data_IF_774442558011
#
_entry.id   IF_774442558011
#
_cell.length_a   1.000
_cell.length_b   1.000
_cell.length_c   1.000
_cell.angle_alpha   90.00
_cell.angle_beta   90.00
_cell.angle_gamma   90.00
#
_symmetry.space_group_name_H-M   'P 1'
#
loop_
_entity.id
_entity.type
_entity.pdbx_description
1 polymer ?
#
# COMPACT_ATOMS: atom_id res chain seq x y z
N UNK A 1 4.84 -24.25 0.23
CA UNK A 1 5.81 -23.51 1.36
C UNK A 1 6.85 -22.71 0.62
N UNK A 2 7.71 -22.43 -0.61
CA UNK A 2 8.19 -21.30 -1.22
C UNK A 2 7.39 -20.09 -1.27
N UNK A 3 6.14 -20.01 -1.49
CA UNK A 3 5.19 -18.91 -1.19
C UNK A 3 5.38 -18.11 0.12
N UNK A 4 4.83 -18.73 1.02
CA UNK A 4 4.75 -18.32 2.47
C UNK A 4 6.53 -17.73 2.51
N UNK A 5 7.15 -18.66 2.65
CA UNK A 5 8.69 -17.88 3.04
C UNK A 5 8.83 -16.49 1.96
N UNK A 6 8.67 -16.51 0.80
CA UNK A 6 8.40 -15.25 -0.09
C UNK A 6 8.05 -14.36 0.01
N UNK A 7 6.61 -14.11 0.84
CA UNK A 7 5.88 -13.74 1.22
C UNK A 7 6.63 -12.83 2.55
N UNK A 8 7.34 -13.36 4.12
CA UNK A 8 8.02 -12.98 4.54
C UNK A 8 9.34 -12.05 3.95
N UNK A 9 9.90 -12.51 3.05
CA UNK A 9 11.23 -12.03 2.68
C UNK A 9 10.76 -10.44 2.03
N UNK A 10 9.34 -10.22 1.86
CA UNK A 10 9.17 -8.70 1.09
C UNK A 10 9.08 -8.00 2.62
N UNK A 11 8.26 -8.56 3.71
CA UNK A 11 8.74 -7.58 4.95
C UNK A 11 10.26 -7.39 5.14
N UNK A 12 10.94 -8.39 4.85
CA UNK A 12 12.59 -8.17 4.54
C UNK A 12 13.04 -7.01 4.37
N UNK A 13 12.43 -6.89 3.04
CA UNK A 13 13.11 -6.09 1.94
C UNK A 13 12.22 -4.75 1.78
N UNK A 14 11.23 -4.57 2.72
CA UNK A 14 10.72 -3.39 3.05
C UNK A 14 11.03 -2.73 4.42
N UNK A 15 11.71 -3.03 4.94
CA UNK A 15 12.26 -2.89 6.44
C UNK A 15 13.47 -2.58 6.00
N UNK A 16 14.41 -3.39 4.91
CA UNK A 16 15.64 -3.11 4.37
C UNK A 16 15.67 -1.90 4.03
N UNK A 17 14.79 -1.94 2.93
CA UNK A 17 14.62 -0.21 2.05
C UNK A 17 14.13 1.14 3.03
N UNK A 18 13.99 0.89 3.86
CA UNK A 18 13.58 2.13 4.69
C UNK A 18 14.64 2.44 5.59
N UNK A 19 15.52 1.10 6.21
CA UNK A 19 16.67 1.56 6.64
C UNK A 19 17.62 1.76 5.74
N UNK A 20 17.60 1.51 4.62
CA UNK A 20 18.66 2.33 3.61
C UNK A 20 18.35 3.43 3.36
N UNK A 21 16.97 4.37 3.16
CA UNK A 21 16.37 5.25 2.74
C UNK A 21 15.85 6.05 4.21
N UNK A 22 16.49 6.35 5.24
CA UNK A 22 16.17 6.94 6.32
C UNK A 22 15.52 7.90 6.49
N UNK A 23 15.48 8.61 5.74
CA UNK A 23 14.58 9.99 5.18
C UNK A 23 13.16 9.56 5.48
N UNK A 24 13.13 8.47 4.46
CA UNK A 24 11.60 8.02 4.44
C UNK A 24 11.26 6.78 5.72
N UNK A 25 12.18 6.67 6.26
CA UNK A 25 11.53 5.88 7.73
C UNK A 25 11.27 6.98 8.46
N UNK A 26 11.69 7.70 8.71
CA UNK A 26 11.10 9.39 9.70
C UNK A 26 10.01 9.80 8.60
N UNK A 27 9.77 10.26 7.53
CA UNK A 27 8.74 10.22 7.24
C UNK A 27 7.88 9.64 7.28
N UNK A 28 7.71 8.39 7.37
CA UNK A 28 6.49 7.21 7.62
C UNK A 28 6.25 7.28 9.14
N UNK A 29 7.14 7.46 9.94
CA UNK A 29 6.96 8.20 11.74
C UNK A 29 6.32 9.02 12.09
N UNK A 30 6.27 10.13 10.95
CA UNK A 30 5.39 11.02 11.14
C UNK A 30 3.83 11.54 11.19
N UNK A 31 3.00 10.60 10.84
CA UNK A 31 1.74 10.48 11.59
C UNK A 31 1.40 10.09 12.55
N UNK A 32 2.59 8.98 13.50
CA UNK A 32 2.55 8.74 14.72
C UNK A 32 2.47 9.91 15.61
N UNK A 33 3.98 10.75 15.13
CA UNK A 33 3.89 11.53 15.97
C UNK A 33 3.44 13.31 16.12
N UNK A 34 2.89 13.46 15.16
CA UNK A 34 1.32 14.47 14.76
C UNK A 34 0.34 14.26 15.73
N UNK A 35 -0.18 12.88 15.96
CA UNK A 35 -0.85 12.51 16.36
C UNK A 35 -0.72 12.43 17.57
N UNK A 36 0.04 11.68 18.50
CA UNK A 36 0.60 12.07 19.63
C UNK A 36 0.88 13.61 20.37
N UNK A 37 1.12 14.58 19.32
CA UNK A 37 1.58 15.75 19.68
C UNK A 37 0.22 16.06 19.80
N UNK A 38 -0.62 16.06 18.95
CA UNK A 38 -1.83 16.98 19.03
C UNK A 38 -3.23 15.95 20.40
N UNK A 39 -2.80 14.79 20.57
CA UNK A 39 -3.40 14.63 21.72
C UNK A 39 -2.67 15.04 23.19
N UNK A 40 -1.44 15.08 23.04
CA UNK A 40 -0.40 15.41 24.00
C UNK A 40 -0.91 16.86 24.53
N UNK A 41 -0.75 17.86 23.49
CA UNK A 41 -1.41 19.20 23.20
C UNK A 41 -2.64 19.44 24.01
N UNK A 42 -4.06 18.46 23.16
CA UNK A 42 -5.24 18.57 23.83
C UNK A 42 -5.26 17.72 25.25
N UNK A 43 -4.73 16.93 26.41
CA UNK A 43 -4.80 16.97 27.25
C UNK A 43 -4.03 17.94 27.84
N UNK A 44 -2.89 18.30 27.69
CA UNK A 44 -2.17 19.45 28.54
C UNK A 44 -3.60 20.65 28.72
N UNK A 45 -3.95 20.68 27.40
CA UNK A 45 -4.71 22.44 27.49
C UNK A 45 -5.98 21.92 28.63
N UNK A 46 -7.01 20.70 28.50
CA UNK A 46 -7.37 19.82 29.54
C UNK A 46 -6.76 20.23 30.96
N UNK A 47 -6.00 19.68 31.13
CA UNK A 47 -5.36 19.78 32.35
C UNK A 47 -5.25 21.06 33.06
N UNK A 48 -4.52 22.08 32.13
CA UNK A 48 -4.32 23.19 32.66
C UNK A 48 -5.67 24.15 33.40
N UNK A 49 -6.51 23.90 32.18
CA UNK A 49 -7.55 24.64 32.18
C UNK A 49 -9.09 23.86 33.23
N UNK A 50 -9.04 22.76 33.46
CA UNK A 50 -9.69 21.90 34.09
C UNK A 50 -10.77 22.47 34.97
N UNK A 51 -9.61 23.41 36.61
CA UNK A 51 -10.25 24.00 37.42
C UNK A 51 -11.51 25.15 37.21
N UNK A 52 -10.57 25.68 36.11
CA UNK A 52 -11.71 27.08 35.38
C UNK A 52 -13.10 26.64 34.86
N UNK A 53 -12.78 25.52 33.67
CA UNK A 53 -14.32 24.69 33.60
C UNK A 53 -14.90 24.05 34.42
N UNK A 54 -14.40 23.67 35.30
CA UNK A 54 -15.06 23.13 36.68
C UNK A 54 -15.50 24.50 37.44
N UNK A 55 -15.13 25.74 37.48
CA UNK A 55 -15.63 26.57 38.11
C UNK A 55 -16.67 27.40 37.26
N UNK A 56 -16.77 27.06 36.93
CA UNK A 56 -17.69 27.42 35.11
C UNK A 56 -18.85 26.87 35.49
N UNK A 57 -18.55 25.91 35.07
CA UNK A 57 -20.18 24.45 35.17
C UNK A 57 -20.41 24.39 36.51
N UNK A 58 -19.95 25.16 37.21
CA UNK A 58 -20.24 24.86 38.67
C UNK A 58 -20.56 25.78 39.66
N UNK A 59 -21.11 27.43 38.91
CA UNK A 59 -21.36 28.26 39.78
C UNK A 59 -22.22 28.52 41.54
N UNK A 60 -23.50 27.26 40.78
CA UNK A 60 -24.29 27.41 42.00
C UNK A 60 -23.60 26.56 43.03
N UNK A 61 -22.44 26.22 42.78
CA UNK A 61 -21.12 25.76 44.16
C UNK A 61 -20.47 27.01 44.75
N UNK A 62 -20.45 28.07 44.39
CA UNK A 62 -19.80 29.13 44.53
C UNK A 62 -19.87 29.29 46.18
N UNK A 63 -21.13 29.55 46.84
CA UNK A 63 -21.46 29.77 47.84
C UNK A 63 -21.25 28.41 49.17
N UNK A 64 -20.64 27.44 48.29
CA UNK A 64 -20.40 26.02 49.61
C UNK A 64 -19.01 26.43 50.26
N UNK A 65 -19.51 25.77 51.40
CA UNK A 65 -18.69 25.77 52.63
C UNK A 65 -17.33 24.93 51.79
N UNK A 66 -16.63 24.49 52.77
CA UNK A 66 -15.52 23.26 52.66
C UNK A 66 -15.54 22.87 53.71
N UNK A 67 -15.17 21.40 53.23
CA UNK A 67 -15.13 20.83 52.00
C UNK A 67 -15.61 20.66 50.66
N UNK A 68 -17.04 20.54 50.86
CA UNK A 68 -18.05 20.36 49.93
C UNK A 68 -17.87 20.94 48.84
N UNK A 69 -17.52 21.57 48.31
CA UNK A 69 -16.92 22.73 47.09
C UNK A 69 -15.91 21.80 46.30
N UNK A 70 -15.23 21.86 47.02
CA UNK A 70 -13.64 21.54 46.80
C UNK A 70 -13.71 20.05 46.23
N UNK A 71 -14.48 19.15 47.23
CA UNK A 71 -14.88 17.54 46.50
C UNK A 71 -15.77 17.41 45.02
N UNK A 72 -16.77 18.63 45.20
CA UNK A 72 -17.50 18.70 43.87
C UNK A 72 -16.96 19.12 42.43
N UNK A 73 -15.99 19.90 42.93
CA UNK A 73 -15.11 20.27 41.71
C UNK A 73 -13.66 19.51 41.43
N UNK A 74 -13.23 18.73 42.59
CA UNK A 74 -12.07 17.54 42.38
C UNK A 74 -13.16 16.33 41.45
N UNK A 75 -13.83 16.41 42.07
CA UNK A 75 -14.68 14.95 41.49
C UNK A 75 -15.14 15.44 39.62
N UNK A 76 -15.12 16.66 39.71
CA UNK A 76 -15.96 17.13 38.34
C UNK A 76 -14.58 17.01 37.38
N UNK A 77 -13.59 17.80 37.52
CA UNK A 77 -12.19 17.64 36.98
C UNK A 77 -11.73 15.98 36.68
N UNK A 78 -11.93 15.49 37.92
CA UNK A 78 -11.27 14.11 37.35
C UNK A 78 -12.70 13.53 36.44
N UNK A 79 -13.80 13.40 36.49
CA UNK A 79 -14.54 12.85 35.16
C UNK A 79 -14.21 13.76 34.08
N UNK A 80 -13.98 14.99 33.78
CA UNK A 80 -13.29 15.58 32.92
C UNK A 80 -12.21 15.01 32.50
N UNK A 81 -11.33 14.51 32.97
CA UNK A 81 -9.50 13.76 32.89
C UNK A 81 -10.46 12.28 32.47
N UNK A 82 -10.83 12.00 33.19
CA UNK A 82 -11.96 10.59 32.67
C UNK A 82 -12.28 10.50 31.46
N UNK A 83 -13.02 11.40 31.47
CA UNK A 83 -13.87 11.45 29.70
C UNK A 83 -12.99 12.01 28.19
N UNK A 84 -12.01 13.01 28.91
CA UNK A 84 -11.43 13.41 27.97
C UNK A 84 -10.00 12.36 27.49
N UNK A 85 -9.78 11.79 28.86
CA UNK A 85 -8.79 10.11 28.15
C UNK A 85 -9.67 9.24 26.98
N UNK A 86 -10.72 9.00 27.49
CA UNK A 86 -11.13 7.82 27.45
C UNK A 86 -11.67 8.30 25.33
N UNK A 87 -12.47 9.84 25.53
CA UNK A 87 -12.39 9.94 24.23
C UNK A 87 -11.29 10.21 23.05
N UNK A 88 -10.15 10.71 23.88
CA UNK A 88 -8.67 10.43 23.18
C UNK A 88 -8.48 9.04 22.43
N UNK A 89 -8.13 7.97 23.58
CA UNK A 89 -8.40 6.83 23.01
C UNK A 89 -9.63 6.53 21.93
N UNK A 90 -10.76 6.49 22.09
CA UNK A 90 -11.38 6.67 21.13
C UNK A 90 -11.11 6.34 20.21
N UNK A 91 -10.57 8.04 19.72
CA UNK A 91 -10.52 8.94 18.36
C UNK A 91 -9.32 8.51 17.72
N UNK A 92 -8.41 8.75 18.77
CA UNK A 92 -6.91 8.33 18.66
C UNK A 92 -6.30 7.20 17.26
N UNK A 93 -7.05 6.29 17.06
CA UNK A 93 -7.05 5.67 16.10
C UNK A 93 -7.45 5.80 15.08
N UNK A 94 -8.49 6.72 14.77
CA UNK A 94 -9.37 6.98 13.64
C UNK A 94 -7.97 8.50 13.28
N UNK A 95 -8.11 9.59 14.00
CA UNK A 95 -7.28 10.57 13.72
C UNK A 95 -5.34 9.94 13.03
N UNK A 96 -5.35 9.22 13.76
CA UNK A 96 -3.76 8.92 13.31
C UNK A 96 -3.69 7.88 11.83
N UNK A 97 -4.70 6.78 11.51
CA UNK A 97 -4.83 6.42 10.60
C UNK A 97 -5.01 7.92 9.31
N UNK A 98 -6.54 8.55 9.74
CA UNK A 98 -6.47 9.48 8.78
C UNK A 98 -5.38 10.40 8.51
N UNK A 99 -4.63 10.77 9.22
CA UNK A 99 -3.05 11.37 9.25
C UNK A 99 -2.37 10.24 8.61
N UNK A 100 -2.54 9.43 8.57
CA UNK A 100 -1.56 8.30 7.96
C UNK A 100 -1.39 8.25 6.88
N UNK A 101 -2.61 8.40 5.76
CA UNK A 101 -2.89 8.09 4.60
C UNK A 101 -1.99 8.84 3.53
N UNK A 102 -1.76 10.14 3.69
CA UNK A 102 -1.09 10.77 2.31
C UNK A 102 0.37 10.36 3.00
N UNK A 103 0.82 10.33 4.20
CA UNK A 103 2.14 9.71 4.11
C UNK A 103 2.59 8.24 3.51
N UNK A 104 1.57 7.59 4.01
CA UNK A 104 1.75 6.02 3.49
C UNK A 104 2.01 6.09 1.93
N UNK A 105 0.89 6.76 1.20
CA UNK A 105 0.73 7.22 0.06
C UNK A 105 2.18 7.39 -0.54
N UNK A 106 2.41 8.82 -0.47
CA UNK A 106 3.76 8.84 -0.88
C UNK A 106 5.23 8.21 -0.60
N UNK A 107 5.40 7.17 0.61
CA UNK A 107 6.42 6.71 1.15
C UNK A 107 5.83 5.67 -0.15
N UNK A 108 4.75 4.89 -0.38
CA UNK A 108 4.39 3.90 -1.67
C UNK A 108 5.22 4.39 -3.13
N UNK A 109 4.66 5.70 -3.37
CA UNK A 109 5.06 6.24 -4.43
C UNK A 109 6.72 5.84 -4.61
N UNK A 110 7.70 6.43 -3.35
CA UNK A 110 9.28 6.46 -3.04
C UNK A 110 9.78 5.07 -3.82
N UNK A 111 8.87 4.04 -2.80
CA UNK A 111 8.92 2.77 -3.21
C UNK A 111 8.63 2.32 -4.60
N UNK A 112 7.89 2.74 -5.18
CA UNK A 112 7.61 1.97 -6.94
C UNK A 112 8.29 2.76 -7.81
N UNK A 113 9.07 4.00 -7.57
CA UNK A 113 10.10 4.94 -8.12
C UNK A 113 11.77 4.44 -7.92
N UNK A 114 11.39 3.88 -7.27
CA UNK A 114 13.46 3.05 -6.78
C UNK A 114 13.22 2.03 -7.68
N UNK A 115 12.28 1.05 -7.75
CA UNK A 115 12.26 -0.12 -8.71
C UNK A 115 11.54 0.48 -10.21
N UNK A 116 11.98 1.70 -10.47
CA UNK A 116 12.22 1.73 -12.06
C UNK A 116 11.13 2.88 -12.26
N UNK A 117 9.54 2.35 -12.46
CA UNK A 117 8.34 3.30 -12.34
C UNK A 117 7.02 3.52 -11.74
N UNK A 118 6.83 4.48 -11.52
CA UNK A 118 5.40 4.57 -10.39
C UNK A 118 4.27 4.87 -11.68
N UNK A 119 2.96 4.07 -11.45
CA UNK A 119 1.99 4.51 -12.38
C UNK A 119 1.54 5.97 -11.73
N UNK A 120 0.83 6.26 -12.45
CA UNK A 120 0.14 7.94 -12.22
C UNK A 120 -0.98 7.60 -11.82
N UNK A 121 -1.11 8.57 -10.86
CA UNK A 121 -2.36 8.36 -9.79
C UNK A 121 -3.11 8.81 -11.02
N UNK A 122 -5.02 8.09 -10.31
CA UNK A 122 -6.01 8.40 -11.20
C UNK A 122 -6.12 10.20 -10.53
N UNK A 123 -7.00 10.97 -11.35
CA UNK A 123 -7.39 11.81 -11.67
C UNK A 123 -8.47 12.27 -11.20
N UNK A 124 -9.58 11.88 -9.95
CA UNK A 124 -10.46 12.23 -9.48
C UNK A 124 -10.51 13.53 -8.52
N UNK A 125 -11.89 13.70 -8.26
CA UNK A 125 -12.27 14.41 -7.71
C UNK A 125 -12.09 13.90 -5.88
N UNK A 126 -11.90 14.63 -4.72
CA UNK A 126 -11.61 14.05 -3.56
C UNK A 126 -13.00 13.35 -2.72
N UNK A 127 -14.03 14.24 -3.31
CA UNK A 127 -15.25 13.49 -2.94
C UNK A 127 -15.44 11.86 -3.34
N UNK A 128 -15.10 11.77 -4.32
CA UNK A 128 -15.35 10.24 -5.25
C UNK A 128 -14.38 9.00 -4.32
N UNK A 129 -13.15 9.73 -4.69
CA UNK A 129 -12.13 9.19 -3.46
C UNK A 129 -12.36 8.79 -2.25
N UNK A 130 -12.89 9.82 -1.40
CA UNK A 130 -13.40 9.41 -0.07
C UNK A 130 -14.70 8.01 -0.19
N UNK A 131 -15.57 8.58 -0.96
CA UNK A 131 -16.55 7.31 -1.47
C UNK A 131 -16.02 5.95 -2.20
N UNK A 132 -15.17 5.77 -2.56
CA UNK A 132 -14.59 4.87 -2.96
C UNK A 132 -14.17 4.07 -1.58
N UNK A 133 -12.48 4.76 -0.99
CA UNK A 133 -12.43 4.60 -0.30
C UNK A 133 -13.25 3.80 1.18
N UNK A 134 -14.02 4.81 1.03
CA UNK A 134 -15.17 4.12 2.10
C UNK A 134 -16.10 2.76 2.22
N UNK A 135 -16.32 2.86 0.72
CA UNK A 135 -16.94 1.25 0.37
C UNK A 135 -16.54 0.16 0.36
N UNK A 136 -14.86 0.11 -0.20
CA UNK A 136 -13.92 -0.32 -0.65
C UNK A 136 -13.34 -0.77 0.78
N UNK A 137 -12.66 -0.24 2.17
CA UNK A 137 -13.17 -0.33 3.53
C UNK A 137 -14.12 -1.27 4.24
N UNK A 138 -15.58 -1.01 4.08
CA UNK A 138 -16.70 -1.30 4.38
C UNK A 138 -16.37 -2.90 4.16
N UNK A 139 -16.65 -3.20 2.70
CA UNK A 139 -16.18 -4.25 2.18
C UNK A 139 -15.26 -5.35 2.36
N UNK A 140 -14.17 -5.02 2.93
CA UNK A 140 -13.04 -5.80 3.36
C UNK A 140 -13.92 -6.03 4.83
N UNK A 141 -13.98 -5.20 5.69
CA UNK A 141 -14.27 -5.36 6.98
C UNK A 141 -15.51 -6.34 7.29
N UNK A 142 -16.50 -5.91 6.53
CA UNK A 142 -17.56 -6.75 6.83
C UNK A 142 -17.54 -8.35 6.14
N UNK A 143 -16.41 -8.58 5.34
CA UNK A 143 -15.57 -10.05 4.98
C UNK A 143 -14.85 -10.49 6.48
N UNK A 144 -13.94 -9.56 6.59
CA UNK A 144 -13.04 -9.67 7.97
C UNK A 144 -13.77 -10.26 9.22
N UNK A 145 -14.94 -9.00 9.46
CA UNK A 145 -16.03 -9.40 10.26
C UNK A 145 -16.81 -11.31 10.47
N UNK A 146 -17.14 -11.51 9.20
CA UNK A 146 -17.41 -12.75 8.71
C UNK A 146 -17.00 -13.55 9.36
N UNK A 147 -15.57 -13.65 9.00
CA UNK A 147 -14.39 -14.34 9.37
C UNK A 147 -14.22 -14.90 10.99
N UNK A 148 -14.19 -13.33 11.38
CA UNK A 148 -14.34 -13.19 12.77
C UNK A 148 -15.00 -13.84 13.57
N UNK A 149 -16.41 -13.88 13.46
CA UNK A 149 -17.62 -14.10 13.83
C UNK A 149 -17.46 -15.98 13.42
N UNK A 150 -17.05 -16.75 12.28
CA UNK A 150 -16.95 -17.42 12.25
C UNK A 150 -15.74 -18.26 13.10
N UNK A 151 -14.58 -17.82 13.40
CA UNK A 151 -13.68 -18.41 14.74
C UNK A 151 -13.49 -17.86 15.51
N UNK A 152 -14.89 -16.87 16.33
CA UNK A 152 -15.38 -16.61 17.31
C UNK A 152 -16.00 -18.18 17.84
N UNK A 153 -17.47 -18.33 16.61
CA UNK A 153 -17.71 -19.88 17.34
C UNK A 153 -17.15 -21.06 17.28
N UNK A 154 -15.76 -20.95 16.42
CA UNK A 154 -15.34 -22.09 16.33
C UNK A 154 -14.01 -22.64 17.86
N UNK A 155 -14.47 -21.33 17.97
CA UNK A 155 -13.02 -21.02 19.22
C UNK A 155 -13.81 -21.90 20.73
N UNK A 156 -15.17 -22.29 20.30
CA UNK A 156 -15.64 -23.07 21.46
C UNK A 156 -16.09 -24.41 21.23
N UNK A 157 -15.22 -24.41 20.52
CA UNK A 157 -15.14 -26.32 20.11
C UNK A 157 -13.78 -26.66 21.44
N UNK A 158 -14.32 -27.66 22.18
CA UNK A 158 -13.03 -28.13 22.90
C UNK A 158 -11.77 -28.56 22.08
N UNK A 159 -10.59 -28.06 22.82
CA UNK A 159 -9.01 -28.71 22.39
C UNK A 159 -8.72 -27.68 20.64
N UNK A 160 -9.71 -28.02 19.87
CA UNK A 160 -9.38 -27.24 18.87
C UNK A 160 -9.71 -25.65 18.79
N UNK A 161 -10.82 -25.53 19.38
CA UNK A 161 -10.74 -23.76 19.72
C UNK A 161 -9.76 -23.02 20.26
N UNK A 162 -9.20 -23.72 21.30
CA UNK A 162 -7.96 -22.81 21.99
C UNK A 162 -6.33 -23.11 21.61
N UNK A 163 -6.46 -24.18 20.44
CA UNK A 163 -4.99 -24.25 19.50
C UNK A 163 -4.81 -24.06 18.11
N UNK A 164 -5.72 -24.65 17.37
CA UNK A 164 -5.74 -24.37 15.79
C UNK A 164 -6.54 -22.84 15.43
N UNK A 165 -7.70 -22.62 16.01
CA UNK A 165 -8.60 -21.58 15.74
C UNK A 165 -7.75 -20.47 15.68
N UNK A 166 -6.90 -19.71 17.26
CA UNK A 166 -6.36 -18.95 17.18
C UNK A 166 -5.02 -18.39 16.00
N UNK A 167 -4.18 -19.94 15.78
CA UNK A 167 -3.59 -19.90 14.41
C UNK A 167 -3.71 -19.60 13.47
N UNK A 168 -4.64 -20.17 12.38
CA UNK A 168 -5.45 -19.36 11.81
C UNK A 168 -6.27 -18.31 11.91
N UNK A 169 -6.56 -17.18 12.79
CA UNK A 169 -6.77 -16.68 13.22
C UNK A 169 -5.49 -15.45 12.82
N UNK A 170 -4.35 -15.62 13.35
CA UNK A 170 -3.43 -15.06 12.46
C UNK A 170 -3.36 -15.29 11.45
N UNK A 171 -3.47 -16.30 10.84
CA UNK A 171 -3.64 -16.41 9.53
C UNK A 171 -4.11 -15.51 8.25
N UNK A 172 -5.36 -15.57 8.81
CA UNK A 172 -6.66 -14.73 8.50
C UNK A 172 -6.20 -13.24 8.69
N UNK A 173 -6.04 -12.84 9.98
CA UNK A 173 -6.10 -11.43 10.28
C UNK A 173 -4.33 -10.96 9.36
N UNK A 174 -3.98 -11.96 9.16
CA UNK A 174 -2.61 -11.63 8.56
C UNK A 174 -2.75 -11.38 6.94
N UNK A 175 -3.68 -12.05 6.54
CA UNK A 175 -4.45 -12.30 4.98
C UNK A 175 -4.99 -10.66 4.77
N UNK A 176 -6.25 -10.52 5.49
CA UNK A 176 -6.39 -9.21 5.94
C UNK A 176 -5.67 -7.82 6.04
N UNK A 177 -4.79 -8.06 6.76
CA UNK A 177 -3.62 -6.70 6.61
C UNK A 177 -2.96 -6.54 5.54
N UNK A 178 -2.18 -7.70 4.83
CA UNK A 178 -1.96 -7.88 3.56
C UNK A 178 -3.03 -6.84 2.46
N UNK A 179 -4.08 -7.56 2.41
CA UNK A 179 -5.16 -5.97 1.85
C UNK A 179 -5.20 -5.27 2.08
N UNK A 180 -4.72 -4.78 3.24
CA UNK A 180 -4.80 -2.97 3.73
C UNK A 180 -3.96 -2.20 3.33
N UNK A 181 -2.59 -2.99 3.43
CA UNK A 181 -1.30 -2.40 3.51
C UNK A 181 -0.99 -2.08 1.76
N UNK A 182 -1.51 -3.28 0.74
CA UNK A 182 -1.13 -3.58 -0.12
C UNK A 182 -2.36 -2.32 -1.24
N UNK A 183 -3.48 -1.95 -0.43
CA UNK A 183 -4.28 -1.17 -0.85
C UNK A 183 -3.83 0.38 -1.71
N UNK A 184 -2.72 0.61 -0.80
CA UNK A 184 -2.01 1.85 -0.61
C UNK A 184 -1.91 1.87 -2.54
N UNK A 185 -0.40 0.72 -3.08
CA UNK A 185 -0.06 0.66 -4.25
C UNK A 185 -1.69 0.14 -5.11
N UNK A 186 -2.16 -0.89 -4.77
CA UNK A 186 -3.29 -1.11 -6.19
C UNK A 186 -4.46 0.06 -6.19
N UNK A 187 -4.59 1.21 -5.03
CA UNK A 187 -5.42 2.33 -5.65
C UNK A 187 -5.29 2.90 -6.48
N UNK A 188 -3.52 3.38 -6.14
CA UNK A 188 -2.47 4.13 -6.98
C UNK A 188 -2.68 3.28 -8.70
N UNK A 189 -3.12 2.02 -9.12
CA UNK A 189 -3.56 1.66 -10.49
C UNK A 189 -4.50 1.23 -10.61
N UNK A 190 -5.58 1.95 -9.92
CA UNK A 190 -7.18 2.26 -9.96
C UNK A 190 -7.97 0.37 -9.86
N UNK A 191 -6.57 -0.11 -9.21
CA UNK A 191 -7.42 -1.47 -9.04
C UNK A 191 -8.74 -1.47 -7.78
N UNK A 192 -9.78 -2.12 -8.38
CA UNK A 192 -10.70 -2.30 -7.66
C UNK A 192 -10.82 -3.01 -6.15
N UNK A 193 -11.24 -2.99 -5.55
CA UNK A 193 -11.33 -3.83 -4.14
C UNK A 193 -11.65 -5.42 -4.18
N UNK A 194 -12.55 -5.64 -5.00
CA UNK A 194 -13.13 -6.90 -6.12
C UNK A 194 -11.53 -7.61 -6.67
N UNK A 195 -10.75 -6.87 -7.50
CA UNK A 195 -9.94 -7.34 -8.00
C UNK A 195 -8.89 -8.10 -7.35
N UNK A 196 -8.46 -7.00 -6.09
CA UNK A 196 -7.32 -6.85 -5.19
C UNK A 196 -7.51 -8.20 -4.75
N UNK A 197 -8.81 -8.18 -4.33
CA UNK A 197 -8.99 -10.01 -2.90
C UNK A 197 -8.72 -10.86 -4.01
N UNK A 198 -9.00 -11.01 -4.99
CA UNK A 198 -8.82 -11.75 -6.41
C UNK A 198 -7.53 -12.04 -6.62
N UNK A 199 -6.44 -11.33 -6.72
CA UNK A 199 -5.50 -11.61 -6.92
C UNK A 199 -5.15 -12.03 -6.03
N UNK A 200 -4.71 -11.49 -4.67
CA UNK A 200 -4.03 -12.27 -2.92
C UNK A 200 -4.80 -13.76 -2.94
N UNK A 201 -5.83 -13.84 -3.65
CA UNK A 201 -6.44 -15.14 -3.01
C UNK A 201 -6.10 -15.71 -4.09
N UNK A 202 -5.55 -15.52 -4.97
CA UNK A 202 -4.85 -16.06 -6.36
C UNK A 202 -3.04 -16.34 -5.83
N UNK A 203 -3.07 -15.88 -4.98
CA UNK A 203 -1.38 -15.82 -4.43
C UNK A 203 -1.86 -15.84 -2.85
N UNK A 204 -2.82 -16.85 -1.54
CA UNK A 204 -2.89 -16.99 -0.75
C UNK A 204 -1.59 -17.06 0.62
N UNK A 205 -1.05 -18.65 0.11
CA UNK A 205 0.32 -18.56 0.87
C UNK A 205 1.14 -17.47 0.58
N UNK A 206 1.07 -16.14 -0.36
CA UNK A 206 1.87 -15.22 -0.20
C UNK A 206 1.40 -14.27 0.64
N UNK A 207 0.47 -14.22 0.53
CA UNK A 207 -0.18 -12.44 1.05
C UNK A 207 -0.21 -13.56 2.60
N UNK A 208 -0.36 -14.48 3.21
CA UNK A 208 -0.36 -14.59 4.54
C UNK A 208 1.20 -15.08 5.07
N UNK A 209 1.66 -15.25 3.89
CA UNK A 209 3.17 -15.55 4.69
C UNK A 209 3.95 -14.04 4.93
N UNK A 210 3.46 -12.18 3.53
CA UNK A 210 3.55 -11.37 4.48
C UNK A 210 3.17 -11.08 5.55
N UNK A 211 1.54 -10.76 5.68
CA UNK A 211 0.76 -10.30 6.70
C UNK A 211 0.90 -10.93 7.71
N UNK A 212 0.91 -12.36 7.84
CA UNK A 212 0.96 -12.86 9.60
C UNK A 212 2.08 -12.82 10.46
N UNK A 213 3.52 -12.69 9.68
CA UNK A 213 4.52 -11.78 10.40
C UNK A 213 4.57 -10.46 11.00
N UNK A 214 3.62 -9.57 9.97
CA UNK A 214 3.37 -8.20 10.40
C UNK A 214 2.26 -8.18 11.61
N UNK A 215 1.48 -9.13 11.26
CA UNK A 215 0.56 -8.80 12.69
C UNK A 215 0.92 -9.17 13.97
N UNK A 216 2.19 -10.60 13.86
CA UNK A 216 2.57 -10.71 14.79
C UNK A 216 3.35 -9.75 15.26
N UNK A 217 4.47 -9.24 15.14
CA UNK A 217 4.93 -7.98 15.05
C UNK A 217 4.24 -6.83 15.86
N UNK A 218 3.12 -6.58 14.89
CA UNK A 218 2.30 -5.37 15.43
C UNK A 218 1.69 -5.77 16.92
N UNK A 219 1.84 -6.84 17.66
CA UNK A 219 1.39 -7.07 18.91
C UNK A 219 2.11 -6.62 19.94
N UNK A 220 3.78 -6.24 19.42
CA UNK A 220 4.24 -5.87 20.18
C UNK A 220 4.28 -4.12 20.90
N UNK A 221 4.05 -3.83 21.42
CA UNK A 221 4.01 -2.18 21.72
C UNK A 221 5.42 -1.37 21.39
N UNK A 222 5.38 -0.48 20.63
CA UNK A 222 5.90 0.37 20.15
C UNK A 222 6.71 -0.18 18.50
N UNK A 223 6.91 -1.21 18.62
CA UNK A 223 7.15 -2.00 17.14
C UNK A 223 6.14 -1.64 16.08
N UNK A 224 4.94 -1.70 16.26
CA UNK A 224 4.24 -1.21 15.22
C UNK A 224 4.25 0.02 14.84
N UNK A 225 4.46 0.82 15.65
CA UNK A 225 5.00 2.42 14.91
C UNK A 225 6.33 2.30 13.88
N UNK A 226 7.86 1.64 14.60
CA UNK A 226 8.66 1.57 13.99
C UNK A 226 9.02 0.89 12.78
N UNK A 227 7.79 -0.45 12.61
CA UNK A 227 7.53 -1.06 11.85
C UNK A 227 6.73 -0.67 10.20
N UNK A 228 5.78 -0.06 10.59
CA UNK A 228 4.96 0.36 9.96
C UNK A 228 5.36 0.99 8.64
N UNK A 229 6.19 1.87 8.61
CA UNK A 229 6.84 1.96 7.09
C UNK A 229 7.48 1.04 6.08
N UNK A 230 8.22 0.29 7.00
CA UNK A 230 8.84 -1.19 6.48
C UNK A 230 8.08 -2.27 6.13
N UNK A 231 6.51 -1.88 6.32
CA UNK A 231 5.43 -3.05 6.45
C UNK A 231 4.82 -2.34 5.05
N UNK A 232 4.78 -0.85 4.92
CA UNK A 232 4.34 0.21 3.69
C UNK A 232 5.13 -0.25 2.55
N UNK A 233 6.34 -0.18 2.60
CA UNK A 233 7.15 -0.34 1.77
C UNK A 233 7.04 -2.02 0.81
N UNK A 234 7.10 -2.88 2.04
CA UNK A 234 7.24 -4.25 1.90
C UNK A 234 5.91 -4.62 0.65
N UNK A 235 4.65 -4.27 1.52
CA UNK A 235 3.57 -4.28 1.03
C UNK A 235 3.44 -3.37 -0.72
N UNK A 236 4.60 -2.70 -1.02
CA UNK A 236 4.17 -2.01 -2.42
C UNK A 236 5.05 -2.76 -3.48
N UNK A 237 6.65 -3.23 -2.45
CA UNK A 237 7.20 -4.32 -3.42
C UNK A 237 6.47 -5.70 -3.70
N UNK A 238 5.52 -6.04 -3.14
CA UNK A 238 4.68 -7.15 -2.98
C UNK A 238 3.42 -6.64 -4.61
N UNK A 239 2.96 -5.87 -4.54
CA UNK A 239 2.20 -5.73 -5.29
C UNK A 239 3.07 -5.45 -6.57
N UNK A 240 4.14 -4.97 -6.89
CA UNK A 240 5.00 -4.81 -8.21
C UNK A 240 5.20 -6.03 -8.80
N UNK A 241 5.63 -7.44 -8.05
CA UNK A 241 5.64 -8.67 -8.23
C UNK A 241 4.16 -9.19 -8.73
N UNK A 242 3.26 -8.81 -7.88
CA UNK A 242 2.14 -9.58 -8.42
C UNK A 242 1.44 -9.02 -9.62
N UNK A 243 1.23 -7.75 -9.86
CA UNK A 243 1.37 -6.94 -11.35
C UNK A 243 1.91 -7.65 -12.00
N UNK A 244 3.33 -7.94 -11.96
CA UNK A 244 4.32 -8.01 -12.86
C UNK A 244 3.66 -9.33 -13.38
N UNK A 245 3.43 -10.38 -12.46
CA UNK A 245 3.09 -11.74 -12.93
C UNK A 245 1.64 -11.97 -13.78
N UNK A 246 1.15 -11.02 -13.95
CA UNK A 246 -0.54 -10.71 -14.37
C UNK A 246 -0.13 -10.20 -16.02
N UNK A 247 0.78 -9.78 -16.53
CA UNK A 247 0.80 -8.98 -17.56
C UNK A 247 2.01 -9.78 -18.62
N UNK A 248 2.71 -11.01 -17.92
CA UNK A 248 3.05 -12.13 -18.91
C UNK A 248 1.83 -13.05 -19.15
N UNK A 249 2.26 -13.02 -20.82
CA UNK A 249 1.14 -13.73 -21.26
C UNK A 249 1.27 -15.20 -21.30
N UNK A 250 0.57 -16.44 -21.26
CA UNK A 250 0.74 -17.70 -20.83
C UNK A 250 1.56 -18.07 -22.57
N UNK A 251 2.77 -18.54 -22.15
CA UNK A 251 3.62 -19.09 -23.34
C UNK A 251 2.80 -19.80 -24.38
N UNK A 252 3.16 -18.89 -25.39
CA UNK A 252 2.16 -20.33 -26.36
C UNK A 252 3.01 -21.83 -26.24
N UNK A 253 1.88 -22.58 -26.31
CA UNK A 253 1.79 -24.31 -26.25
C UNK A 253 2.88 -24.75 -26.96
N UNK A 254 3.95 -25.15 -26.43
CA UNK A 254 4.87 -25.03 -27.20
C UNK A 254 4.73 -27.19 -27.85
N UNK A 255 4.06 -27.34 -27.51
CA UNK A 255 3.04 -28.50 -27.89
C UNK A 255 1.94 -28.66 -29.17
N UNK A 256 1.57 -27.62 -29.70
CA UNK A 256 0.53 -27.02 -30.62
C UNK A 256 1.37 -26.72 -31.54
N UNK A 257 2.84 -26.60 -31.75
CA UNK A 257 3.75 -25.92 -32.58
C UNK A 257 4.33 -27.69 -33.23
N UNK A 258 4.51 -28.43 -32.78
CA UNK A 258 4.83 -29.95 -33.12
C UNK A 258 3.63 -30.85 -33.19
N UNK A 259 2.82 -30.08 -33.71
CA UNK A 259 1.46 -31.41 -34.39
C UNK A 259 1.18 -30.52 -35.64
N UNK A 260 1.63 -29.61 -36.40
CA UNK A 260 1.25 -29.20 -37.95
C UNK A 260 2.57 -29.67 -38.87
N UNK A 261 3.30 -30.78 -38.91
CA UNK A 261 3.77 -31.00 -40.19
C UNK A 261 2.82 -32.07 -40.88
N UNK A 262 2.61 -32.03 -41.95
CA UNK A 262 1.87 -33.21 -42.71
C UNK A 262 3.30 -33.38 -43.73
N UNK A 263 3.84 -34.86 -43.73
CA UNK A 263 4.34 -34.77 -44.57
C UNK A 263 4.00 -35.59 -45.93
N UNK A 264 3.37 -35.16 -47.39
CA UNK A 264 3.05 -35.97 -47.56
C UNK A 264 2.60 -35.02 -49.29
N UNK A 265 4.19 -35.44 -49.80
CA UNK A 265 3.64 -34.99 -51.24
C UNK A 265 5.18 -34.90 -52.38
N UNK A 266 6.14 -35.37 -52.40
CA UNK A 266 7.18 -34.85 -53.22
C UNK A 266 8.30 -36.01 -53.69
N UNK A 267 7.94 -37.42 -53.63
CA UNK A 267 9.17 -38.08 -54.52
C UNK A 267 9.13 -37.80 -55.79
N UNK A 268 10.32 -37.62 -56.26
CA UNK A 268 10.79 -37.37 -57.65
C UNK A 268 12.48 -37.50 -57.55
N UNK A 269 13.29 -37.86 -57.88
CA UNK A 269 14.69 -39.19 -58.21
C UNK A 269 15.73 -38.27 -58.24
N UNK A 270 16.97 -38.81 -58.01
CA UNK A 270 18.15 -38.61 -58.57
C UNK A 270 19.32 -37.96 -57.63
N UNK A 271 19.60 -38.68 -56.75
CA UNK A 271 21.39 -38.79 -56.32
C UNK A 271 21.65 -40.48 -57.52
N UNK A 272 23.02 -39.99 -57.65
CA UNK A 272 24.40 -40.59 -57.07
C UNK A 272 25.66 -39.96 -56.53
N UNK A 273 25.89 -40.57 -55.88
CA UNK A 273 27.14 -39.70 -55.23
C UNK A 273 28.19 -40.36 -55.47
N UNK A 274 29.49 -39.38 -55.41
CA UNK A 274 31.30 -39.49 -54.98
C UNK A 274 32.12 -40.50 -55.74
N UNK A 275 33.14 -39.82 -55.58
CA UNK A 275 33.89 -39.33 -54.82
C UNK A 275 34.96 -38.76 -55.18
N UNK A 276 35.73 -37.31 -54.67
CA UNK A 276 37.20 -36.86 -54.54
C UNK A 276 37.21 -36.51 -53.53
N UNK A 277 38.75 -36.67 -52.54
CA UNK A 277 39.14 -36.57 -51.32
C UNK A 277 39.62 -35.09 -51.43
N UNK A 278 39.72 -34.43 -50.17
CA UNK A 278 40.28 -33.67 -49.14
C UNK A 278 42.18 -33.96 -50.06
N UNK A 279 42.86 -32.51 -49.28
CA UNK A 279 43.31 -31.61 -48.62
C UNK A 279 43.75 -30.33 -48.91
N UNK A 280 43.69 -29.52 -48.25
CA UNK A 280 44.36 -27.99 -47.65
C UNK A 280 44.07 -26.81 -48.18
N UNK A 281 44.22 -25.84 -47.43
CA UNK A 281 44.73 -24.53 -47.06
C UNK A 281 44.15 -23.32 -47.06
N UNK A 282 43.73 -22.67 -45.61
CA UNK A 282 44.08 -21.07 -45.31
C UNK A 282 43.05 -20.38 -45.99
N UNK A 283 42.47 -19.15 -45.35
CA UNK A 283 41.79 -18.43 -45.13
C UNK A 283 40.08 -18.08 -45.57
N UNK A 284 39.27 -17.36 -44.42
CA UNK A 284 39.43 -15.96 -44.27
C UNK A 284 38.31 -15.75 -43.42
N UNK A 285 38.61 -14.26 -42.20
CA UNK A 285 37.19 -14.77 -41.20
C UNK A 285 35.67 -13.79 -42.31
N UNK A 286 34.48 -14.32 -41.57
CA UNK A 286 33.57 -13.35 -42.44
C UNK A 286 33.31 -11.84 -42.23
N UNK A 287 33.09 -11.39 -43.00
CA UNK A 287 32.48 -9.79 -42.83
C UNK A 287 31.38 -9.38 -42.28
N UNK A 288 31.88 -7.97 -41.46
CA UNK A 288 30.50 -7.52 -40.60
C UNK A 288 29.21 -6.79 -41.44
N UNK A 289 28.35 -7.09 -40.58
CA UNK A 289 27.13 -6.55 -40.98
C UNK A 289 27.16 -5.44 -42.18
N UNK A 290 26.01 -5.69 -43.05
CA UNK A 290 25.32 -4.43 -43.74
C UNK A 290 24.98 -3.27 -42.97
N UNK A 291 25.31 -1.82 -43.36
CA UNK A 291 24.78 -0.98 -42.85
C UNK A 291 23.81 -0.51 -43.71
N UNK A 292 22.95 -0.65 -42.55
CA UNK A 292 21.31 0.03 -43.35
C UNK A 292 21.33 1.61 -43.33
N UNK A 293 21.18 2.37 -44.16
CA UNK A 293 20.77 3.70 -44.44
C UNK A 293 19.67 4.37 -44.32
N UNK A 294 19.58 4.33 -42.81
CA UNK A 294 18.05 5.26 -42.42
C UNK A 294 18.51 7.11 -41.86
N UNK A 295 18.18 7.88 -42.82
CA UNK A 295 18.77 9.08 -42.49
C UNK A 295 17.98 9.78 -41.30
N UNK A 296 19.01 10.60 -40.53
CA UNK A 296 18.61 11.72 -38.52
C UNK A 296 16.90 12.24 -39.57
N UNK A 297 16.43 12.27 -39.03
CA UNK A 297 15.05 13.39 -39.03
C UNK A 297 15.41 14.45 -37.42
N UNK A 298 15.59 15.53 -38.33
CA UNK A 298 15.88 16.69 -37.30
C UNK A 298 14.60 16.98 -36.46
N UNK A 299 14.55 17.80 -35.42
CA UNK A 299 13.38 18.05 -34.21
C UNK A 299 12.37 18.53 -35.06
N UNK A 300 11.36 18.53 -34.61
CA UNK A 300 9.45 18.81 -34.92
C UNK A 300 9.30 20.09 -34.31
N UNK A 301 10.08 21.60 -34.51
CA UNK A 301 9.48 22.45 -33.94
C UNK A 301 7.85 22.69 -33.86
N UNK A 302 7.57 22.76 -32.48
CA UNK A 302 5.97 23.11 -32.24
C UNK A 302 5.42 24.57 -32.81
N UNK A 303 4.69 24.41 -33.50
CA UNK A 303 3.73 25.97 -33.71
C UNK A 303 3.35 26.55 -32.17
N UNK A 304 3.96 27.96 -32.65
CA UNK A 304 3.23 29.07 -31.47
C UNK A 304 1.63 29.33 -31.72
N UNK A 305 1.25 29.43 -30.82
CA UNK A 305 -0.13 29.85 -31.20
C UNK A 305 -0.70 31.33 -31.61
N UNK A 306 -1.13 31.75 -32.82
CA UNK A 306 -1.39 32.38 -33.51
C UNK A 306 -2.83 33.67 -32.57
N UNK A 307 -1.99 34.81 -32.17
CA UNK A 307 -2.68 36.04 -31.58
C UNK A 307 -4.23 36.43 -32.80
N UNK A 308 -5.33 36.38 -31.66
CA UNK A 308 -5.93 36.69 -32.68
C UNK A 308 -6.31 38.55 -31.78
N UNK A 309 -7.06 38.82 -32.96
CA UNK A 309 -7.34 40.70 -32.51
C UNK A 309 -8.09 41.10 -31.18
N UNK A 310 -8.17 42.00 -30.77
CA UNK A 310 -8.31 43.22 -29.93
C UNK A 310 -9.97 43.19 -29.64
N UNK A 311 -10.42 43.19 -28.07
CA UNK A 311 -11.18 44.20 -27.49
C UNK A 311 -10.85 44.86 -26.54
N UNK A 312 -11.05 45.69 -26.67
CA UNK A 312 -10.53 46.78 -25.05
C UNK A 312 -11.28 46.69 -23.99
N UNK A 313 -10.76 46.82 -23.21
CA UNK A 313 -10.94 47.89 -21.90
C UNK A 313 -10.63 47.56 -20.45
N UNK A 314 -10.28 48.42 -20.06
CA UNK A 314 -9.97 48.84 -18.19
C UNK A 314 -9.36 48.38 -17.47
N UNK A 315 -7.90 48.98 -17.47
CA UNK A 315 -7.77 49.08 -15.48
C UNK A 315 -8.43 49.60 -14.55
N UNK A 316 -8.30 49.18 -13.78
CA UNK A 316 -8.24 49.88 -12.31
C UNK A 316 -7.39 50.20 -11.54
N UNK A 317 -6.87 51.04 -10.77
CA UNK A 317 -5.25 51.05 -10.47
C UNK A 317 -5.35 50.37 -8.87
N UNK A 318 -4.36 49.99 -8.26
CA UNK A 318 -4.20 50.07 -7.02
C UNK A 318 -3.60 51.38 -6.28
N UNK A 319 -4.29 51.66 -4.93
CA UNK A 319 -3.82 52.60 -3.84
C UNK A 319 -4.67 52.61 -2.98
N UNK A 320 -4.86 52.28 -1.55
CA UNK A 320 -4.76 52.61 -0.48
C UNK A 320 -5.10 51.77 1.01
#
# INVERSE_FOLDING_TARGET
MRDLAAGMRYLGKGQRWVAQHGRWWGFGLIPALIALVLYAVVLTVLALWSGDIAAWATPFADDWGSPWQGLLRGVFVALLFAGGLMLSVLTFTAVTLLIGDPFYESLSEKVEESEGHCPPSPDRPLWQEIWIALRDSVHVLLRAAGFGILLFALGFVPFLGQTVVPAVGFCVSGFFLTVELTSVALQRRDIPVRERLRLLRGRKALAVGFGTPVVLLFLIPFVAVVLMPGAVAGATLLVRDLVADEEEPPAPDRDAVAAGHDPAAGAAYGQPGAPYAQPGGFGAAPAPYPANQGQPRAPQQYPRPQSGPGSSAARPPAAW
#
